data_IF_021922514352
#
_entry.id   IF_021922514352
#
_cell.length_a   1.000
_cell.length_b   1.000
_cell.length_c   1.000
_cell.angle_alpha   90.00
_cell.angle_beta   90.00
_cell.angle_gamma   90.00
#
_symmetry.space_group_name_H-M   'P 1'
#
loop_
_entity.id
_entity.type
_entity.pdbx_description
1 polymer ?
#
# COMPACT_ATOMS: atom_id res chain seq x y z
N UNK A 1 38.92 24.86 7.28
CA UNK A 1 37.44 25.62 7.31
C UNK A 1 36.72 24.53 5.85
N UNK A 2 37.44 24.47 4.45
CA UNK A 2 37.06 23.52 3.77
C UNK A 2 36.38 22.23 3.92
N UNK A 3 37.16 21.59 5.20
CA UNK A 3 37.38 20.32 5.55
C UNK A 3 36.20 19.89 6.25
N UNK A 4 35.78 21.20 7.23
CA UNK A 4 34.67 20.93 8.00
C UNK A 4 33.60 21.02 7.30
N UNK A 5 33.55 22.10 6.46
CA UNK A 5 32.15 22.12 5.28
C UNK A 5 31.97 21.47 4.67
N UNK A 6 32.96 20.32 3.97
CA UNK A 6 32.30 19.63 3.18
C UNK A 6 31.94 18.40 3.26
N UNK A 7 32.48 18.01 4.79
CA UNK A 7 31.63 16.87 6.00
C UNK A 7 30.33 17.27 6.47
N UNK A 8 29.90 18.67 6.60
CA UNK A 8 28.67 19.12 7.05
C UNK A 8 27.93 18.63 5.72
N UNK A 9 28.13 19.10 4.83
CA UNK A 9 27.53 18.99 3.09
C UNK A 9 27.25 17.38 2.95
N UNK A 10 28.19 16.69 3.74
CA UNK A 10 27.95 14.95 3.07
C UNK A 10 27.06 14.47 4.09
N UNK A 11 27.16 14.74 5.41
CA UNK A 11 25.99 14.59 6.09
C UNK A 11 24.41 14.64 6.07
N UNK A 12 24.82 16.45 5.17
CA UNK A 12 23.15 16.40 5.03
C UNK A 12 22.70 15.82 4.21
N UNK A 13 23.78 15.10 2.89
CA UNK A 13 23.33 14.78 1.91
C UNK A 13 23.15 13.16 2.21
N UNK A 14 23.79 12.27 3.03
CA UNK A 14 23.74 11.22 3.53
C UNK A 14 22.29 11.24 4.10
N UNK A 15 21.83 11.92 4.83
CA UNK A 15 21.01 12.16 5.93
C UNK A 15 19.80 11.93 5.16
N UNK A 16 19.58 12.93 4.06
CA UNK A 16 18.40 13.29 2.67
C UNK A 16 18.34 12.18 2.21
N UNK A 17 19.35 11.31 1.29
CA UNK A 17 19.72 10.23 0.62
C UNK A 17 18.74 8.64 1.98
N UNK A 18 19.49 8.57 2.80
CA UNK A 18 18.32 8.12 3.65
C UNK A 18 17.06 8.14 3.91
N UNK A 19 16.63 9.94 4.25
CA UNK A 19 15.45 9.51 3.90
C UNK A 19 14.37 9.02 3.17
N UNK A 20 15.12 9.35 1.42
CA UNK A 20 14.49 8.91 0.43
C UNK A 20 14.99 7.05 0.04
N UNK A 21 15.42 7.00 1.13
CA UNK A 21 15.80 5.06 0.97
C UNK A 21 14.49 4.64 1.90
N UNK A 22 14.73 5.15 3.06
CA UNK A 22 12.90 4.94 4.10
C UNK A 22 11.71 4.91 3.42
N UNK A 23 11.36 5.99 2.35
CA UNK A 23 10.43 6.23 1.80
C UNK A 23 10.26 5.15 0.43
N UNK A 24 11.24 4.63 -0.30
CA UNK A 24 11.40 3.52 -0.75
C UNK A 24 10.72 2.11 -0.25
N UNK A 25 11.00 1.62 1.55
CA UNK A 25 10.16 0.70 1.62
C UNK A 25 8.82 1.03 2.24
N UNK A 26 8.21 1.88 2.22
CA UNK A 26 6.98 2.26 2.07
C UNK A 26 5.87 1.64 0.57
N UNK A 27 7.17 2.02 -0.77
CA UNK A 27 6.46 1.66 -1.50
C UNK A 27 6.32 0.40 -2.38
N UNK A 28 7.77 -0.11 -1.86
CA UNK A 28 7.85 -1.64 -2.67
C UNK A 28 6.97 -2.22 -2.64
N UNK A 29 5.94 -2.74 -1.79
CA UNK A 29 4.80 -3.34 -1.84
C UNK A 29 3.97 -3.86 -3.56
N UNK A 30 4.39 -2.55 -4.00
CA UNK A 30 4.01 -2.39 -5.29
C UNK A 30 4.58 -2.50 -6.53
N UNK A 31 5.69 -3.00 -6.12
CA UNK A 31 6.57 -2.99 -7.44
C UNK A 31 6.46 -4.53 -7.05
N UNK A 32 6.17 -5.11 -8.90
CA UNK A 32 6.19 -6.50 -9.21
C UNK A 32 8.01 -7.21 -8.59
N UNK A 33 8.57 -6.64 -8.33
CA UNK A 33 10.16 -7.29 -7.97
C UNK A 33 10.78 -6.32 -6.52
N UNK A 34 10.13 -6.56 -5.76
CA UNK A 34 10.06 -5.75 -4.22
C UNK A 34 11.70 -5.69 -4.28
N UNK A 35 12.41 -7.21 -3.85
CA UNK A 35 13.62 -7.30 -3.55
C UNK A 35 14.38 -6.80 -4.07
N UNK A 36 14.62 -7.16 -5.98
CA UNK A 36 14.90 -6.36 -6.86
C UNK A 36 15.52 -4.83 -6.90
N UNK A 37 14.23 -4.19 -6.25
CA UNK A 37 14.24 -2.85 -6.46
C UNK A 37 15.23 -2.62 -4.98
N UNK A 38 14.50 -3.10 -3.95
CA UNK A 38 15.79 -2.75 -3.07
C UNK A 38 17.09 -2.53 -2.68
N UNK A 39 17.73 -3.82 -3.56
CA UNK A 39 18.89 -3.89 -3.92
C UNK A 39 19.64 -3.41 -4.73
N UNK A 40 19.07 -2.54 -5.71
CA UNK A 40 19.49 -1.77 -6.54
C UNK A 40 19.38 -0.10 -5.61
N UNK A 41 18.40 0.52 -4.98
CA UNK A 41 18.29 1.27 -4.47
C UNK A 41 19.12 1.48 -3.62
N UNK A 42 19.50 0.36 -2.41
CA UNK A 42 20.41 0.43 -1.30
C UNK A 42 21.81 0.28 -2.23
N UNK A 43 22.36 -0.21 -3.42
CA UNK A 43 23.70 -0.22 -3.86
C UNK A 43 23.88 1.12 -4.51
N UNK A 44 22.92 1.75 -5.35
CA UNK A 44 23.12 3.20 -5.74
C UNK A 44 23.28 4.31 -4.36
N UNK A 45 22.54 3.69 -3.28
CA UNK A 45 22.98 5.01 -1.99
C UNK A 45 24.80 4.29 -1.58
N UNK A 46 24.83 3.03 -1.57
CA UNK A 46 25.98 2.85 -0.82
C UNK A 46 26.91 3.76 -1.62
N UNK A 47 26.88 4.01 -3.61
CA UNK A 47 27.79 4.35 -4.52
C UNK A 47 27.44 5.87 -3.76
N UNK A 48 26.81 6.69 -3.99
CA UNK A 48 26.54 7.86 -3.53
C UNK A 48 26.72 8.24 -1.43
N UNK A 49 27.30 7.30 -1.06
CA UNK A 49 27.82 7.34 -0.05
C UNK A 49 29.59 7.30 0.16
N UNK A 50 30.14 6.35 -0.66
CA UNK A 50 31.59 5.97 -0.90
C UNK A 50 32.21 6.82 -1.45
N UNK A 51 31.66 7.26 -2.69
CA UNK A 51 32.26 8.28 -3.98
C UNK A 51 32.69 9.37 -2.84
N UNK A 52 31.88 9.99 -2.51
CA UNK A 52 32.43 10.89 -1.58
C UNK A 52 33.29 11.37 -0.81
N UNK A 53 33.12 10.17 0.18
CA UNK A 53 34.10 10.05 1.29
C UNK A 53 35.38 9.84 0.39
N UNK A 54 35.71 8.60 -0.31
CA UNK A 54 37.03 8.46 -0.77
C UNK A 54 37.19 10.18 -1.14
N UNK A 55 36.56 10.72 -2.12
CA UNK A 55 36.81 11.99 -2.32
C UNK A 55 37.63 13.36 -1.34
N UNK A 56 36.48 13.16 0.07
CA UNK A 56 37.07 14.04 0.75
C UNK A 56 37.91 13.34 1.66
N UNK A 57 38.45 12.17 1.67
CA UNK A 57 39.47 11.69 2.02
C UNK A 57 41.23 11.56 1.43
N UNK A 58 40.84 11.52 0.05
CA UNK A 58 41.94 11.90 -0.93
C UNK A 58 42.38 13.14 -1.53
N UNK A 59 41.66 14.21 -0.93
CA UNK A 59 42.23 15.77 -1.61
C UNK A 59 43.39 15.92 -0.35
N UNK A 60 44.26 16.14 -1.07
CA UNK A 60 45.56 16.55 -0.32
C UNK A 60 45.39 18.57 -0.54
N UNK A 61 46.23 18.88 0.56
CA UNK A 61 45.59 20.21 0.85
C UNK A 61 46.35 21.06 -0.37
N UNK A 62 46.91 20.76 -1.22
CA UNK A 62 47.74 21.48 -2.50
C UNK A 62 47.20 20.83 -3.83
N UNK A 63 45.84 20.13 -3.26
CA UNK A 63 44.73 19.87 -4.67
C UNK A 63 43.91 21.10 -5.20
N UNK A 64 43.93 21.67 -6.59
CA UNK A 64 43.05 22.74 -7.12
C UNK A 64 41.81 22.21 -7.78
N UNK A 65 41.21 21.02 -7.21
CA UNK A 65 40.11 20.47 -7.28
C UNK A 65 38.83 20.58 -7.08
N UNK A 66 37.67 21.22 -7.81
CA UNK A 66 36.64 21.81 -7.15
C UNK A 66 35.93 21.44 -6.54
N UNK A 67 35.67 21.11 -5.20
CA UNK A 67 34.80 20.59 -4.67
C UNK A 67 33.39 20.27 -5.14
N UNK A 68 33.30 21.35 -5.67
CA UNK A 68 31.62 21.76 -6.36
C UNK A 68 31.64 19.94 -7.73
N UNK A 69 32.44 19.55 -7.95
CA UNK A 69 32.37 18.67 -8.77
C UNK A 69 32.18 17.41 -8.49
N UNK A 70 32.24 17.05 -7.08
CA UNK A 70 32.28 15.78 -6.01
C UNK A 70 30.80 15.54 -6.12
N UNK A 71 29.89 16.42 -5.97
CA UNK A 71 28.46 16.64 -5.90
C UNK A 71 27.82 16.24 -7.64
N UNK A 72 28.40 16.48 -8.14
CA UNK A 72 27.65 16.41 -9.34
C UNK A 72 27.15 14.83 -9.66
N UNK A 73 28.13 14.10 -9.53
CA UNK A 73 27.68 12.73 -9.45
C UNK A 73 26.22 12.34 -8.78
N UNK A 74 26.55 12.12 -7.06
CA UNK A 74 25.84 11.99 -6.52
C UNK A 74 24.69 12.27 -6.78
N UNK A 75 24.24 13.92 -7.62
CA UNK A 75 23.31 14.44 -7.61
C UNK A 75 22.57 14.19 -8.56
N UNK A 76 23.54 13.94 -9.95
CA UNK A 76 22.85 12.99 -11.14
C UNK A 76 21.94 11.72 -11.14
N UNK A 77 22.94 10.90 -9.37
CA UNK A 77 21.82 9.69 -9.53
C UNK A 77 20.52 10.11 -8.74
N UNK A 78 20.81 10.78 -7.65
CA UNK A 78 19.40 11.34 -7.28
C UNK A 78 18.17 11.64 -7.72
N UNK A 79 18.71 12.54 -9.16
CA UNK A 79 18.00 12.73 -10.00
C UNK A 79 17.22 12.04 -11.37
N UNK A 80 18.06 10.88 -11.67
CA UNK A 80 17.77 9.92 -11.90
C UNK A 80 16.51 8.98 -11.33
N UNK A 81 16.71 8.93 -10.03
CA UNK A 81 16.01 7.99 -9.14
C UNK A 81 14.63 8.80 -9.10
N UNK A 82 14.76 10.18 -8.70
CA UNK A 82 13.14 11.20 -8.74
C UNK A 82 12.63 10.63 -9.85
N UNK A 83 13.22 10.60 -11.07
CA UNK A 83 12.24 10.86 -12.44
C UNK A 83 11.65 9.82 -12.70
N UNK A 84 12.46 8.77 -12.57
CA UNK A 84 12.11 7.20 -12.61
C UNK A 84 11.04 6.76 -11.78
N UNK A 85 10.69 7.39 -10.45
CA UNK A 85 9.63 7.51 -9.40
C UNK A 85 8.13 8.32 -9.76
N UNK A 86 8.44 9.95 -10.12
CA UNK A 86 7.56 10.02 -10.53
C UNK A 86 6.67 10.02 -12.18
N UNK A 87 7.46 9.23 -12.98
CA UNK A 87 6.88 8.74 -13.77
C UNK A 87 5.73 7.24 -13.41
N UNK A 88 6.21 6.88 -12.59
CA UNK A 88 5.29 5.63 -11.88
C UNK A 88 4.58 6.22 -10.91
N UNK A 89 4.37 6.69 -10.18
CA UNK A 89 4.29 7.29 -8.79
C UNK A 89 2.69 7.38 -8.75
N UNK A 90 1.76 7.88 -9.36
CA UNK A 90 0.63 9.15 -9.08
C UNK A 90 -0.48 7.75 -8.83
N UNK A 91 -0.20 6.42 -9.87
CA UNK A 91 -1.57 5.69 -9.12
C UNK A 91 -1.20 4.49 -8.20
N UNK A 92 0.31 4.15 -7.78
CA UNK A 92 0.63 3.01 -7.33
C UNK A 92 0.92 3.71 -5.44
N UNK A 93 1.22 5.25 -5.34
CA UNK A 93 1.59 5.67 -3.99
C UNK A 93 0.55 5.63 -3.20
N UNK A 94 -0.29 6.32 -3.61
CA UNK A 94 -2.16 6.13 -3.01
C UNK A 94 -2.65 4.96 -2.98
N UNK A 95 -2.72 4.04 -3.86
CA UNK A 95 -3.25 2.53 -3.16
C UNK A 95 -2.44 1.88 -2.18
N UNK A 96 -0.94 2.23 -2.28
CA UNK A 96 -0.28 0.97 -1.04
C UNK A 96 -0.32 1.99 0.47
N UNK A 97 0.11 3.12 0.07
CA UNK A 97 -0.67 3.66 1.55
C UNK A 97 -1.24 3.37 1.89
N UNK A 98 -2.51 3.98 1.70
CA UNK A 98 -4.22 3.99 1.79
C UNK A 98 -4.44 2.25 2.26
N UNK A 99 -3.71 0.96 1.27
CA UNK A 99 -3.80 -0.13 1.97
C UNK A 99 -3.01 -0.48 3.53
N UNK A 100 -1.76 0.13 3.45
CA UNK A 100 -0.78 -0.53 4.55
C UNK A 100 -1.44 0.46 5.87
N UNK A 101 -2.33 1.72 5.82
CA UNK A 101 -3.28 2.38 6.60
C UNK A 101 -4.62 1.36 7.27
N UNK A 102 -4.87 0.57 6.04
CA UNK A 102 -6.04 -0.10 6.57
C UNK A 102 -7.22 0.47 6.05
N UNK A 103 -7.26 1.73 5.13
CA UNK A 103 -8.38 2.24 4.47
C UNK A 103 -9.25 1.57 3.30
N UNK A 104 -8.28 1.02 2.49
CA UNK A 104 -8.51 -0.05 1.39
C UNK A 104 -7.81 -1.55 1.69
N UNK A 105 -8.59 -2.34 1.18
CA UNK A 105 -8.23 -3.66 1.40
C UNK A 105 -7.94 -4.34 -0.15
N UNK A 106 -7.07 -4.91 -0.48
CA UNK A 106 -6.86 -5.28 -2.01
C UNK A 106 -7.93 -7.15 -1.77
N UNK A 107 -8.25 -7.25 -3.20
CA UNK A 107 -9.02 -8.32 -3.16
C UNK A 107 -8.47 -9.73 -2.26
N UNK A 108 -7.16 -10.25 -2.21
CA UNK A 108 -6.53 -11.41 -1.73
C UNK A 108 -7.36 -11.24 0.07
N UNK A 109 -7.54 -9.83 0.32
CA UNK A 109 -7.36 -9.81 1.70
C UNK A 109 -8.71 -10.28 2.41
N UNK A 110 -9.34 -10.18 1.59
CA UNK A 110 -11.17 -10.63 1.80
C UNK A 110 -11.51 -11.13 3.07
N UNK A 111 -12.47 -10.88 3.86
CA UNK A 111 -12.92 -11.42 5.12
C UNK A 111 -14.16 -11.62 5.40
N UNK A 112 -14.09 -11.93 6.54
CA UNK A 112 -15.94 -12.01 7.08
C UNK A 112 -16.43 -10.71 7.72
N UNK A 113 -17.57 -10.26 7.18
CA UNK A 113 -18.36 -9.11 7.79
C UNK A 113 -19.70 -9.74 8.59
N UNK A 114 -19.79 -8.98 9.58
CA UNK A 114 -21.42 -9.03 9.97
C UNK A 114 -21.67 -7.70 9.82
N UNK A 115 -23.47 -7.52 9.08
CA UNK A 115 -24.10 -6.72 9.26
C UNK A 115 -24.81 -6.35 9.84
N UNK A 116 -25.55 -5.36 10.51
CA UNK A 116 -26.57 -5.05 11.31
C UNK A 116 -27.98 -5.36 10.47
N UNK A 117 -28.75 -6.11 11.46
CA UNK A 117 -30.34 -6.28 10.51
C UNK A 117 -30.91 -5.44 10.10
N UNK A 118 -31.01 -3.97 10.62
CA UNK A 118 -31.40 -2.21 10.47
C UNK A 118 -30.95 -2.18 9.05
N UNK A 119 -29.42 -2.51 8.53
CA UNK A 119 -29.42 -2.33 7.01
C UNK A 119 -30.05 -3.63 6.39
N UNK A 120 -30.57 -4.62 6.57
CA UNK A 120 -31.23 -5.20 5.70
C UNK A 120 -32.87 -4.63 5.35
N UNK A 121 -33.10 -4.48 6.45
CA UNK A 121 -34.45 -3.40 6.37
C UNK A 121 -34.45 -2.38 5.51
N UNK A 122 -33.33 -1.61 5.58
CA UNK A 122 -33.35 -0.20 4.83
C UNK A 122 -32.72 -0.77 3.78
N UNK A 123 -32.09 -1.45 3.42
CA UNK A 123 -32.02 -1.94 2.09
C UNK A 123 -32.73 -2.37 1.62
N UNK A 124 -33.64 -3.45 1.50
CA UNK A 124 -35.31 -4.01 1.08
C UNK A 124 -36.15 -2.60 0.97
N UNK A 125 -36.45 -2.15 1.80
CA UNK A 125 -37.15 -0.60 2.11
C UNK A 125 -36.45 0.41 0.08
N UNK A 126 -35.26 0.79 0.11
CA UNK A 126 -34.74 1.33 -0.83
C UNK A 126 -34.68 0.02 -2.24
N UNK A 127 -35.12 -1.21 -2.13
CA UNK A 127 -35.56 -1.49 -3.33
C UNK A 127 -34.41 -2.52 -3.99
N UNK A 128 -33.46 -2.74 -2.68
CA UNK A 128 -32.40 -3.60 -2.72
C UNK A 128 -33.36 -5.50 -2.66
N UNK A 129 -32.58 -6.30 -2.93
CA UNK A 129 -32.78 -7.64 -2.97
C UNK A 129 -31.75 -8.39 -1.99
N UNK A 130 -32.13 -9.13 -0.74
CA UNK A 130 -31.06 -9.47 -0.01
C UNK A 130 -30.82 -10.87 -0.27
N UNK A 131 -31.76 -11.97 -1.31
CA UNK A 131 -31.08 -12.79 -2.15
C UNK A 131 -30.06 -12.82 -2.69
N UNK A 132 -30.09 -11.99 -3.47
CA UNK A 132 -28.95 -11.15 -4.78
C UNK A 132 -27.87 -11.00 -3.86
N UNK A 133 -27.63 -10.22 -2.96
CA UNK A 133 -26.76 -9.38 -2.46
C UNK A 133 -26.34 -10.85 -1.17
N UNK A 134 -26.79 -11.93 -0.85
CA UNK A 134 -26.58 -12.66 -0.15
C UNK A 134 -25.63 -13.88 -1.37
N UNK A 135 -26.34 -14.16 -2.32
CA UNK A 135 -25.41 -14.54 -3.74
C UNK A 135 -23.76 -14.24 -3.95
N UNK A 136 -24.08 -12.60 -4.00
CA UNK A 136 -22.72 -12.01 -4.69
C UNK A 136 -21.85 -12.10 -3.41
N UNK A 137 -21.91 -12.20 -2.16
CA UNK A 137 -20.99 -12.01 -1.05
C UNK A 137 -20.53 -13.48 -0.64
N UNK A 138 -20.11 -14.56 -1.23
CA UNK A 138 -20.31 -15.74 -0.70
C UNK A 138 -19.00 -15.99 -0.99
N UNK A 139 -18.02 -16.23 -0.09
CA UNK A 139 -16.48 -17.24 -0.37
C UNK A 139 -16.63 -18.17 -1.77
N UNK A 140 -15.88 -18.53 -2.65
CA UNK A 140 -15.90 -19.93 -3.48
C UNK A 140 -15.44 -21.13 -2.87
N UNK A 141 -14.59 -21.18 -2.09
CA UNK A 141 -14.65 -22.02 -0.82
C UNK A 141 -15.84 -21.94 0.59
N UNK A 142 -16.19 -22.58 1.08
CA UNK A 142 -17.11 -22.39 1.95
C UNK A 142 -16.45 -22.74 3.11
N UNK A 143 -15.20 -23.16 3.24
CA UNK A 143 -14.11 -23.79 4.05
C UNK A 143 -13.41 -22.72 4.51
N UNK A 144 -13.99 -21.17 4.36
CA UNK A 144 -12.61 -20.32 4.28
C UNK A 144 -13.07 -19.57 6.16
N UNK A 145 -12.12 -19.91 6.73
CA UNK A 145 -12.06 -19.21 7.90
C UNK A 145 -13.57 -19.73 9.34
N UNK A 146 -13.04 -21.57 8.82
CA UNK A 146 -14.05 -22.26 9.67
C UNK A 146 -13.47 -22.34 11.21
N UNK A 147 -13.70 -21.91 12.01
CA UNK A 147 -13.32 -22.46 13.17
C UNK A 147 -13.67 -23.47 13.87
N UNK A 148 -12.64 -24.28 14.49
CA UNK A 148 -12.37 -25.50 14.19
C UNK A 148 -13.60 -25.93 16.01
N UNK A 149 -13.69 -25.05 16.40
CA UNK A 149 -13.55 -24.92 18.14
C UNK A 149 -15.58 -25.02 18.01
N UNK A 150 -16.09 -26.16 18.33
CA UNK A 150 -17.77 -26.20 19.00
C UNK A 150 -18.34 -25.41 19.59
N UNK A 151 -17.71 -24.20 19.78
CA UNK A 151 -18.57 -23.16 20.74
C UNK A 151 -18.65 -21.91 20.45
N UNK A 152 -18.59 -22.02 18.56
CA UNK A 152 -18.42 -21.03 17.53
C UNK A 152 -19.28 -21.35 16.72
N UNK A 153 -20.57 -20.84 16.16
CA UNK A 153 -21.03 -21.45 14.83
C UNK A 153 -20.11 -20.75 13.38
N UNK A 154 -19.69 -21.31 12.68
CA UNK A 154 -18.96 -21.20 11.20
C UNK A 154 -19.89 -19.36 10.87
N UNK A 155 -18.54 -19.00 10.02
CA UNK A 155 -19.22 -17.73 10.28
C UNK A 155 -20.33 -17.73 8.26
N UNK A 156 -20.07 -18.35 7.87
CA UNK A 156 -20.53 -18.71 6.52
C UNK A 156 -22.37 -18.99 7.10
N UNK A 157 -22.61 -19.35 8.46
CA UNK A 157 -23.97 -19.96 9.13
C UNK A 157 -24.71 -18.69 9.58
N UNK A 158 -23.95 -17.23 10.54
CA UNK A 158 -24.96 -16.26 10.63
C UNK A 158 -25.48 -15.46 8.75
N UNK A 159 -26.94 -15.02 8.96
CA UNK A 159 -27.69 -14.59 7.95
C UNK A 159 -27.23 -13.69 7.47
N UNK A 160 -26.70 -12.33 8.44
CA UNK A 160 -26.42 -11.52 7.94
C UNK A 160 -24.96 -11.43 7.98
N UNK A 161 -24.50 -12.56 7.59
CA UNK A 161 -22.84 -12.77 7.52
C UNK A 161 -22.60 -12.20 5.75
N UNK A 162 -21.34 -11.88 5.21
CA UNK A 162 -21.00 -11.44 3.92
C UNK A 162 -19.60 -11.78 4.03
N UNK A 163 -19.10 -11.78 2.86
CA UNK A 163 -17.57 -12.20 2.62
C UNK A 163 -17.27 -11.53 1.61
N UNK A 164 -16.08 -10.59 1.72
CA UNK A 164 -15.58 -9.46 0.55
C UNK A 164 -14.27 -9.27 1.05
N UNK A 165 -14.03 -7.93 0.39
CA UNK A 165 -13.06 -7.10 0.90
C UNK A 165 -13.75 -5.55 1.23
N UNK A 166 -12.71 -5.11 2.27
CA UNK A 166 -13.17 -3.39 2.26
C UNK A 166 -12.43 -2.42 0.98
N UNK A 167 -13.13 -2.38 -0.11
CA UNK A 167 -12.66 -1.37 -0.87
C UNK A 167 -12.50 0.10 -0.41
N UNK A 168 -13.06 0.59 0.77
CA UNK A 168 -12.78 1.82 1.22
C UNK A 168 -13.55 1.48 2.58
N UNK A 169 -12.70 2.09 3.31
CA UNK A 169 -12.97 2.09 5.15
C UNK A 169 -12.40 3.41 5.54
N UNK A 170 -13.06 4.48 5.16
CA UNK A 170 -12.80 5.97 5.58
C UNK A 170 -14.19 6.30 5.74
N UNK A 171 -14.67 7.07 7.04
CA UNK A 171 -15.31 7.93 7.93
C UNK A 171 -16.67 6.75 7.82
N UNK A 172 -17.80 7.50 7.33
CA UNK A 172 -19.12 7.05 8.19
C UNK A 172 -19.72 6.03 6.85
N UNK A 173 -19.32 6.17 5.40
CA UNK A 173 -19.50 5.25 4.86
C UNK A 173 -18.09 4.55 4.37
N UNK A 174 -18.53 3.18 4.10
CA UNK A 174 -17.57 2.01 3.60
C UNK A 174 -18.01 1.35 2.95
N UNK A 175 -17.59 0.69 1.72
CA UNK A 175 -17.45 0.04 0.49
C UNK A 175 -17.25 -1.15 0.67
N UNK A 176 -17.79 -1.87 0.37
CA UNK A 176 -17.23 -3.70 0.73
C UNK A 176 -17.72 -4.13 -0.47
N UNK A 177 -16.63 -4.88 -1.40
CA UNK A 177 -16.56 -5.33 -2.63
C UNK A 177 -16.48 -7.05 -2.41
N UNK A 178 -17.21 -7.46 -2.67
CA UNK A 178 -17.12 -9.40 -3.08
C UNK A 178 -15.77 -9.74 -3.60
N UNK A 179 -15.20 -10.78 -3.40
CA UNK A 179 -14.37 -11.35 -4.05
C UNK A 179 -14.29 -11.69 -5.70
N UNK A 180 -15.41 -11.49 -5.60
CA UNK A 180 -15.00 -11.45 -7.94
C UNK A 180 -14.90 -9.98 -8.37
N UNK A 181 -15.11 -9.29 -7.81
CA UNK A 181 -14.41 -8.07 -8.31
C UNK A 181 -13.69 -7.34 -7.89
N UNK A 182 -12.75 -6.74 -9.10
CA UNK A 182 -11.78 -5.99 -9.03
C UNK A 182 -11.48 -4.43 -9.35
N UNK A 183 -11.47 -3.65 -8.20
CA UNK A 183 -11.81 -2.42 -8.56
C UNK A 183 -10.11 -2.25 -8.88
N UNK A 184 -9.19 -2.34 -8.50
CA UNK A 184 -7.65 -2.11 -9.54
C UNK A 184 -7.91 -1.84 -10.97
N UNK A 185 -8.55 -2.44 -11.45
CA UNK A 185 -8.98 -3.09 -12.91
C UNK A 185 -9.30 -1.32 -13.33
N UNK A 186 -9.19 -0.89 -14.97
CA UNK A 186 -9.75 0.13 -15.45
C UNK A 186 -11.22 -0.30 -15.91
N UNK A 187 -11.83 0.85 -15.68
CA UNK A 187 -13.27 0.86 -15.92
C UNK A 187 -13.88 0.00 -17.12
N UNK A 188 -13.61 0.20 -17.68
CA UNK A 188 -13.75 0.02 -19.30
C UNK A 188 -13.86 -1.81 -18.99
N UNK A 189 -13.37 -2.53 -18.57
CA UNK A 189 -13.34 -4.16 -18.37
C UNK A 189 -14.08 -4.23 -17.47
N UNK A 190 -14.76 -3.69 -16.21
CA UNK A 190 -15.30 -4.24 -15.19
C UNK A 190 -16.86 -3.12 -15.01
N UNK A 191 -17.69 -3.73 -15.50
CA UNK A 191 -19.34 -2.60 -15.11
C UNK A 191 -19.43 -3.60 -13.48
N UNK A 192 -18.66 -4.23 -12.92
CA UNK A 192 -18.57 -4.67 -11.47
C UNK A 192 -18.78 -4.19 -10.18
N UNK A 193 -18.24 -2.95 -10.26
CA UNK A 193 -18.17 -1.48 -9.02
C UNK A 193 -19.92 -1.87 -8.62
N UNK A 194 -20.99 -1.37 -9.45
CA UNK A 194 -21.62 -1.70 -8.99
C UNK A 194 -22.39 -3.03 -7.92
N UNK A 195 -21.89 -3.97 -8.16
CA UNK A 195 -21.86 -5.23 -7.24
C UNK A 195 -21.42 -4.50 -5.68
N UNK A 196 -20.54 -4.06 -5.27
CA UNK A 196 -19.94 -3.26 -4.08
C UNK A 196 -20.99 -2.69 -3.44
N UNK A 197 -21.07 -2.86 -2.36
CA UNK A 197 -22.20 -3.03 -1.12
C UNK A 197 -21.31 -1.27 -0.56
N UNK A 198 -22.14 -0.14 -0.69
CA UNK A 198 -22.31 1.07 -0.03
C UNK A 198 -23.09 0.93 1.54
N UNK A 199 -22.42 0.61 2.69
CA UNK A 199 -22.60 0.52 4.06
C UNK A 199 -22.29 1.57 4.96
N UNK A 200 -23.10 2.41 5.90
CA UNK A 200 -22.39 2.75 7.19
C UNK A 200 -21.57 2.12 8.14
N UNK A 201 -20.48 2.83 7.87
CA UNK A 201 -19.85 1.81 9.29
C UNK A 201 -20.14 1.57 10.52
N UNK A 202 -21.64 2.13 11.06
CA UNK A 202 -22.45 1.46 12.42
C UNK A 202 -23.00 0.30 12.00
N UNK A 203 -23.34 -0.41 11.23
CA UNK A 203 -23.55 -1.20 10.07
C UNK A 203 -22.96 -2.39 9.39
N UNK A 204 -21.82 -1.92 9.69
CA UNK A 204 -20.79 -3.18 9.68
C UNK A 204 -19.88 -3.62 10.53
N UNK A 205 -19.44 -5.08 10.89
CA UNK A 205 -18.87 -5.17 12.25
C UNK A 205 -17.74 -6.65 11.55
N UNK A 206 -16.37 -5.68 11.52
CA UNK A 206 -15.21 -7.14 11.03
C UNK A 206 -15.54 -8.05 11.62
N UNK A 207 -15.17 -9.06 11.43
CA UNK A 207 -15.02 -10.57 12.25
C UNK A 207 -13.29 -10.66 11.90
N UNK A 208 -13.32 -11.41 13.31
CA UNK A 208 -11.35 -11.32 13.62
C UNK A 208 -10.87 -13.24 12.37
N UNK A 209 -10.04 -12.52 11.39
CA UNK A 209 -9.40 -13.61 10.79
C UNK A 209 -8.69 -14.61 11.89
N UNK A 210 -9.40 -15.86 11.01
CA UNK A 210 -9.02 -16.99 12.04
C UNK A 210 -7.67 -17.53 11.29
N UNK A 211 -6.39 -17.56 11.58
CA UNK A 211 -4.78 -17.77 11.05
C UNK A 211 -4.81 -19.68 11.43
#
# INVERSE_FOLDING_TARGET
DWYLNGWILYSFFTISNFLLFLFQLIIIDNTENPYGWLISFGFIYIINATIPTVFLQSKDSNSAVNLDNIWYIPTILVLIVITIQTINLEFQVTSAVLNKLGYIEKPKQKSWYLIDKRFFDWYVQDGGNINRLRLEFVPKNKWVDVIPSAMLKPYYEYENSVYGYLAWNLGDTKIICPENVDITKPIDVSNDIHKCLMIKADYLQPLPKIK
#
